data_IF_465649115993
#
_entry.id   IF_465649115993
#
_cell.length_a   1.000
_cell.length_b   1.000
_cell.length_c   1.000
_cell.angle_alpha   90.00
_cell.angle_beta   90.00
_cell.angle_gamma   90.00
#
_symmetry.space_group_name_H-M   'P 1'
#
loop_
_entity.id
_entity.type
_entity.pdbx_description
1 polymer ?
#
# COMPACT_ATOMS: atom_id res chain seq x y z
N UNK A 1 -23.48 -6.00 65.05
CA UNK A 1 -24.38 -5.51 64.59
C UNK A 1 -24.15 -3.93 64.55
N UNK A 2 -24.26 -3.79 63.23
CA UNK A 2 -24.68 -4.13 61.95
C UNK A 2 -24.67 -3.12 60.97
N UNK A 3 -24.28 -3.30 59.57
CA UNK A 3 -23.88 -2.40 58.23
C UNK A 3 -23.55 -1.29 58.16
N UNK A 4 -22.23 -1.23 57.34
CA UNK A 4 -21.73 -1.47 56.28
C UNK A 4 -23.14 -1.21 54.94
N UNK A 5 -22.44 0.11 54.36
CA UNK A 5 -24.04 0.13 53.27
C UNK A 5 -23.72 1.56 52.40
N UNK A 6 -22.46 1.13 51.65
CA UNK A 6 -22.54 1.56 50.24
C UNK A 6 -23.23 3.16 49.85
N UNK A 7 -22.16 4.17 49.91
CA UNK A 7 -22.20 4.91 49.20
C UNK A 7 -20.89 6.36 48.52
N UNK A 8 -19.78 5.25 47.90
CA UNK A 8 -18.72 5.36 47.84
C UNK A 8 -18.60 4.97 46.28
N UNK A 9 -19.31 4.29 45.69
CA UNK A 9 -18.79 3.26 44.38
C UNK A 9 -19.39 3.60 43.29
N UNK A 10 -20.78 4.66 43.29
CA UNK A 10 -21.44 4.34 41.81
C UNK A 10 -21.19 5.82 41.34
N UNK A 11 -20.27 6.41 41.86
CA UNK A 11 -19.87 8.13 40.86
C UNK A 11 -18.05 7.72 40.21
N UNK A 12 -17.77 6.39 40.35
CA UNK A 12 -16.63 6.22 39.19
C UNK A 12 -16.67 5.55 37.92
N UNK A 13 -18.21 4.97 37.73
CA UNK A 13 -18.41 4.29 36.49
C UNK A 13 -19.43 4.73 35.28
N UNK A 14 -19.66 6.30 35.67
CA UNK A 14 -20.38 6.79 34.64
C UNK A 14 -19.39 8.13 33.60
N UNK A 15 -18.28 8.46 34.45
CA UNK A 15 -17.21 9.33 33.49
C UNK A 15 -16.37 8.29 32.51
N UNK A 16 -16.39 7.42 32.67
CA UNK A 16 -15.47 6.97 31.87
C UNK A 16 -16.33 5.68 30.57
N UNK A 17 -17.39 6.61 30.02
CA UNK A 17 -18.33 6.22 29.08
C UNK A 17 -18.79 7.07 28.40
N UNK A 18 -17.22 8.27 28.04
CA UNK A 18 -17.90 9.03 26.72
C UNK A 18 -17.24 9.95 26.82
N UNK A 19 -15.27 8.81 26.13
CA UNK A 19 -14.56 8.91 25.14
C UNK A 19 -14.09 8.08 23.65
N UNK A 20 -15.18 7.73 23.49
CA UNK A 20 -14.70 6.46 22.80
C UNK A 20 -16.16 5.80 21.60
N UNK A 21 -16.38 7.25 21.22
CA UNK A 21 -17.24 7.99 19.81
C UNK A 21 -17.09 8.85 18.88
N UNK A 22 -15.87 8.80 19.16
CA UNK A 22 -15.42 9.48 17.62
C UNK A 22 -14.81 8.07 17.27
N UNK A 23 -15.48 7.85 15.96
CA UNK A 23 -15.08 6.89 14.82
C UNK A 23 -14.23 8.14 14.13
N UNK A 24 -12.52 7.60 14.69
CA UNK A 24 -11.24 7.55 13.47
C UNK A 24 -11.77 7.26 12.34
N UNK A 25 -12.45 8.24 11.26
CA UNK A 25 -12.29 8.36 10.07
C UNK A 25 -10.40 7.87 10.45
N UNK A 26 -9.96 6.86 9.98
CA UNK A 26 -8.73 6.61 9.97
C UNK A 26 -8.18 7.17 8.38
N UNK A 27 -7.62 8.81 9.13
CA UNK A 27 -7.33 9.29 8.05
C UNK A 27 -5.39 8.86 8.34
N UNK A 28 -5.55 8.20 7.16
CA UNK A 28 -4.13 7.42 6.84
C UNK A 28 -3.10 8.68 6.51
N UNK A 29 -2.40 9.77 7.17
CA UNK A 29 -2.26 10.39 6.63
C UNK A 29 -0.87 10.28 5.14
N UNK A 30 -1.30 10.60 4.10
CA UNK A 30 -0.75 10.72 3.13
C UNK A 30 0.31 11.14 3.15
N UNK A 31 1.15 10.31 2.99
CA UNK A 31 2.66 10.82 2.77
C UNK A 31 3.24 12.18 2.00
N UNK A 32 3.68 13.15 2.18
CA UNK A 32 3.20 14.46 1.36
C UNK A 32 4.25 14.46 0.24
N UNK A 33 5.32 13.04 0.27
CA UNK A 33 5.83 12.40 -1.44
C UNK A 33 4.86 12.43 -2.16
N UNK A 34 3.80 11.45 -1.76
CA UNK A 34 3.02 11.07 -2.62
C UNK A 34 1.97 11.90 -2.83
N UNK A 35 2.00 13.24 -2.44
CA UNK A 35 0.34 13.70 -2.32
C UNK A 35 0.85 15.11 -3.60
N UNK A 36 2.32 15.00 -4.18
CA UNK A 36 2.80 15.83 -5.23
C UNK A 36 2.24 15.82 -6.75
N UNK A 37 2.26 14.28 -7.11
CA UNK A 37 2.00 14.31 -8.40
C UNK A 37 0.82 13.09 -8.53
N UNK A 38 -0.49 13.44 -7.43
CA UNK A 38 -1.14 12.55 -7.82
C UNK A 38 -2.53 13.52 -8.46
N UNK A 39 -2.89 12.59 -9.62
CA UNK A 39 -4.00 13.46 -10.41
C UNK A 39 -6.28 12.96 -10.02
N UNK A 40 -6.56 13.88 -10.15
CA UNK A 40 -7.95 13.65 -9.79
C UNK A 40 -8.62 12.85 -10.63
N UNK A 41 -9.08 11.91 -10.76
CA UNK A 41 -9.83 11.21 -11.23
C UNK A 41 -11.01 11.14 -11.14
N UNK A 42 -12.15 11.64 -12.10
CA UNK A 42 -13.91 11.92 -11.71
C UNK A 42 -14.28 10.25 -11.74
N UNK A 43 -14.78 9.61 -11.02
CA UNK A 43 -15.60 8.21 -10.91
C UNK A 43 -16.79 8.22 -12.10
N UNK A 44 -17.07 7.04 -12.20
CA UNK A 44 -18.29 6.69 -13.19
C UNK A 44 -18.24 4.91 -13.41
N UNK A 45 -18.64 4.54 -14.60
CA UNK A 45 -19.27 3.34 -14.75
C UNK A 45 -18.32 3.22 -16.12
N UNK A 46 -17.42 2.11 -16.57
CA UNK A 46 -16.73 1.53 -17.80
C UNK A 46 -17.09 0.07 -17.75
N UNK A 47 -16.99 -0.28 -18.92
CA UNK A 47 -16.57 -1.81 -19.63
C UNK A 47 -14.95 -2.01 -18.94
N UNK A 48 -14.44 -2.92 -17.96
CA UNK A 48 -13.91 -4.09 -17.82
C UNK A 48 -13.46 -4.84 -18.41
N UNK A 49 -12.17 -5.23 -19.04
CA UNK A 49 -11.73 -6.85 -19.54
C UNK A 49 -11.29 -6.11 -21.07
N UNK A 50 -11.03 -7.91 -21.29
CA UNK A 50 -10.47 -7.34 -22.66
C UNK A 50 -11.52 -7.91 -23.85
N UNK A 51 -11.46 -6.40 -24.92
CA UNK A 51 -12.91 -6.42 -26.04
C UNK A 51 -12.43 -7.21 -27.24
N UNK A 52 -11.02 -7.36 -27.28
CA UNK A 52 -10.69 -8.01 -28.15
C UNK A 52 -10.81 -9.33 -28.43
N UNK A 53 -10.41 -10.34 -27.29
CA UNK A 53 -11.05 -11.91 -26.72
C UNK A 53 -9.88 -12.21 -27.70
N UNK A 54 -8.45 -12.26 -28.02
CA UNK A 54 -8.08 -12.91 -29.01
C UNK A 54 -7.13 -14.00 -28.31
N UNK A 55 -7.38 -14.31 -26.83
CA UNK A 55 -6.61 -15.28 -26.16
C UNK A 55 -7.84 -15.57 -24.94
N UNK A 56 -8.00 -16.79 -24.43
CA UNK A 56 -8.44 -17.69 -23.49
C UNK A 56 -7.03 -16.20 -22.08
N UNK A 57 -7.47 -15.60 -21.88
CA UNK A 57 -7.24 -14.99 -20.42
C UNK A 57 -8.00 -14.90 -19.56
N UNK A 58 -7.51 -14.68 -18.55
CA UNK A 58 -8.85 -13.99 -17.17
C UNK A 58 -9.55 -13.21 -17.53
N UNK A 59 -9.40 -12.01 -18.08
CA UNK A 59 -10.20 -10.70 -18.63
C UNK A 59 -11.36 -11.02 -19.10
N UNK A 60 -11.73 -11.74 -19.43
CA UNK A 60 -13.43 -12.35 -19.90
C UNK A 60 -14.36 -12.54 -18.99
N UNK A 61 -15.29 -12.26 -19.16
CA UNK A 61 -16.19 -11.47 -19.92
C UNK A 61 -15.44 -10.13 -19.61
N UNK A 62 -16.32 -8.74 -20.48
CA UNK A 62 -15.85 -7.70 -20.42
C UNK A 62 -17.47 -7.48 -19.19
N UNK A 63 -16.82 -6.49 -18.54
CA UNK A 63 -18.50 -6.26 -17.78
C UNK A 63 -17.94 -4.69 -17.04
N UNK A 64 -19.19 -4.26 -16.73
CA UNK A 64 -19.95 -2.86 -16.28
C UNK A 64 -18.49 -2.54 -14.81
N UNK A 65 -18.25 -1.92 -14.61
CA UNK A 65 -17.41 -1.73 -13.39
C UNK A 65 -17.62 -0.01 -13.08
N UNK A 66 -18.55 0.13 -11.88
CA UNK A 66 -18.32 1.52 -11.84
C UNK A 66 -17.43 2.22 -10.10
N UNK A 67 -16.71 3.27 -10.20
CA UNK A 67 -15.99 3.13 -9.19
C UNK A 67 -16.12 5.04 -8.54
N UNK A 68 -15.93 5.48 -7.63
CA UNK A 68 -16.33 6.83 -6.44
C UNK A 68 -15.21 7.49 -7.65
N UNK A 69 -15.05 8.79 -7.35
CA UNK A 69 -13.86 9.74 -7.57
C UNK A 69 -12.97 9.66 -6.86
N UNK A 70 -12.05 9.17 -7.01
CA UNK A 70 -10.37 9.01 -6.58
C UNK A 70 -9.41 9.66 -6.91
N UNK A 71 -7.87 9.49 -6.40
CA UNK A 71 -6.69 10.60 -6.77
C UNK A 71 -6.01 9.11 -7.84
N UNK A 72 -5.03 9.37 -8.53
CA UNK A 72 -4.05 7.89 -8.70
C UNK A 72 -2.73 9.00 -8.95
N UNK A 73 -1.53 8.11 -8.77
CA UNK A 73 -0.14 8.64 -8.55
C UNK A 73 -0.19 9.14 -10.39
N UNK A 74 -0.02 10.00 -10.57
CA UNK A 74 0.20 10.20 -12.33
C UNK A 74 1.34 9.04 -12.95
N UNK A 75 2.57 8.93 -11.82
CA UNK A 75 3.87 7.91 -12.08
C UNK A 75 3.83 6.84 -11.37
N UNK A 76 4.93 5.92 -11.77
CA UNK A 76 5.32 4.56 -10.70
C UNK A 76 5.84 5.46 -9.93
N UNK A 77 5.75 4.74 -8.77
CA UNK A 77 6.72 4.93 -7.62
C UNK A 77 8.04 4.97 -7.77
N UNK A 78 8.80 5.77 -7.59
CA UNK A 78 10.54 5.72 -8.60
C UNK A 78 11.46 5.67 -7.06
N UNK A 79 12.54 5.04 -7.44
CA UNK A 79 13.51 4.81 -6.81
C UNK A 79 14.08 5.84 -5.32
N UNK A 80 13.62 7.31 -6.08
CA UNK A 80 14.38 8.19 -5.19
C UNK A 80 13.13 8.69 -4.10
N UNK A 81 11.71 8.14 -4.48
CA UNK A 81 11.27 8.44 -3.28
C UNK A 81 11.00 6.89 -2.80
N UNK A 82 11.05 5.88 -2.98
CA UNK A 82 11.16 4.57 -1.91
C UNK A 82 12.49 4.89 -0.63
N UNK A 83 13.69 5.00 -1.42
CA UNK A 83 14.79 5.21 -0.58
C UNK A 83 14.53 6.69 0.15
N UNK A 84 13.59 7.50 0.18
CA UNK A 84 13.36 8.82 0.82
C UNK A 84 12.40 7.48 2.25
N UNK A 85 11.50 6.92 1.69
CA UNK A 85 10.89 6.45 2.65
C UNK A 85 11.14 5.52 3.19
N UNK A 86 12.37 4.69 2.69
CA UNK A 86 13.31 3.60 3.73
C UNK A 86 14.16 4.12 4.71
N UNK A 87 14.50 5.68 4.17
CA UNK A 87 15.65 6.54 5.23
C UNK A 87 14.71 6.96 6.50
N UNK A 88 13.55 7.53 6.13
CA UNK A 88 13.21 7.72 7.12
C UNK A 88 12.31 6.96 7.76
N UNK A 89 11.73 5.87 7.11
CA UNK A 89 10.81 4.75 8.43
C UNK A 89 11.88 3.71 9.48
N UNK A 90 13.43 3.61 8.56
CA UNK A 90 13.92 2.37 8.40
C UNK A 90 13.85 1.60 8.10
N UNK A 91 12.30 1.41 7.46
CA UNK A 91 11.77 -0.14 6.86
C UNK A 91 12.79 -0.88 5.73
N UNK A 92 12.73 -2.07 6.23
CA UNK A 92 12.95 -3.33 5.16
C UNK A 92 12.21 -3.71 4.39
N UNK A 93 12.77 -3.91 3.82
CA UNK A 93 11.85 -4.57 2.43
C UNK A 93 11.85 -6.19 2.45
N UNK A 94 10.65 -6.99 2.51
CA UNK A 94 10.51 -8.09 2.24
C UNK A 94 11.51 -9.23 1.54
N UNK A 95 12.26 -8.27 0.43
CA UNK A 95 13.21 -8.77 -0.15
C UNK A 95 14.26 -8.81 0.45
N UNK A 96 14.88 -8.19 1.20
CA UNK A 96 16.16 -7.82 1.92
C UNK A 96 15.86 -8.54 3.21
N UNK A 97 14.84 -8.85 3.84
CA UNK A 97 14.48 -9.88 4.98
C UNK A 97 14.50 -11.45 4.33
N UNK A 98 14.52 -11.47 3.26
CA UNK A 98 14.21 -13.16 2.85
C UNK A 98 15.43 -13.24 1.94
N UNK A 99 15.24 -14.42 0.60
CA UNK A 99 16.71 -14.32 -0.10
C UNK A 99 16.64 -13.36 -1.47
N UNK A 100 16.04 -12.53 -1.13
CA UNK A 100 15.83 -11.29 -2.12
C UNK A 100 14.81 -11.67 -3.50
N UNK A 101 14.67 -11.20 -4.49
CA UNK A 101 14.18 -10.55 -5.72
C UNK A 101 14.07 -12.05 -7.10
N UNK A 102 13.15 -12.00 -7.85
CA UNK A 102 13.57 -12.90 -9.14
C UNK A 102 13.71 -11.82 -9.72
N UNK A 103 15.08 -12.23 -10.68
CA UNK A 103 15.38 -11.58 -11.71
C UNK A 103 15.86 -12.20 -12.77
N UNK A 104 15.68 -12.04 -14.47
CA UNK A 104 16.17 -12.67 -14.97
C UNK A 104 17.96 -13.13 -15.56
N UNK A 105 17.63 -14.39 -15.18
CA UNK A 105 19.05 -14.87 -15.69
C UNK A 105 18.76 -15.42 -17.13
N UNK A 106 19.43 -14.74 -18.56
CA UNK A 106 20.28 -14.68 -19.69
C UNK A 106 18.88 -14.38 -20.63
N UNK A 107 19.00 -13.76 -21.64
CA UNK A 107 18.35 -13.41 -23.28
C UNK A 107 17.03 -13.93 -23.13
N UNK A 108 16.96 -14.91 -22.48
CA UNK A 108 16.29 -16.49 -22.75
C UNK A 108 15.18 -17.04 -21.98
N UNK A 109 14.81 -16.17 -20.86
CA UNK A 109 13.15 -16.05 -20.64
C UNK A 109 13.35 -16.95 -18.89
N UNK A 110 13.73 -16.81 -18.30
CA UNK A 110 13.72 -17.39 -16.75
C UNK A 110 13.93 -16.89 -16.19
N UNK A 111 12.85 -16.39 -15.06
CA UNK A 111 12.97 -16.20 -13.57
C UNK A 111 13.62 -16.74 -12.90
N UNK A 112 14.71 -16.51 -11.60
CA UNK A 112 14.87 -17.07 -11.05
C UNK A 112 15.22 -16.14 -9.60
N UNK A 113 15.17 -17.04 -8.26
CA UNK A 113 15.68 -15.78 -7.14
C UNK A 113 16.56 -15.72 -7.28
N UNK A 114 17.37 -14.27 -7.09
CA UNK A 114 18.75 -13.99 -7.08
C UNK A 114 18.72 -12.98 -5.68
N UNK A 115 19.91 -12.77 -5.26
CA UNK A 115 20.39 -11.99 -3.78
C UNK A 115 20.04 -10.84 -4.39
N UNK A 116 19.55 -10.14 -5.00
CA UNK A 116 18.74 -8.48 -5.26
C UNK A 116 17.37 -8.32 -4.40
N UNK A 117 17.62 -6.84 -4.37
CA UNK A 117 16.51 -6.20 -3.63
C UNK A 117 16.55 -4.67 -4.55
N UNK A 118 15.66 -3.93 -4.02
CA UNK A 118 15.06 -2.75 -4.59
C UNK A 118 16.26 -1.30 -4.64
N UNK A 119 17.28 -1.93 -3.78
CA UNK A 119 18.03 -0.89 -4.28
C UNK A 119 19.79 -1.29 -4.93
N UNK A 120 19.54 -2.74 -5.13
CA UNK A 120 20.82 -3.81 -6.42
C UNK A 120 19.57 -4.85 -6.68
N UNK A 121 18.89 -4.08 -7.67
CA UNK A 121 17.53 -5.15 -8.63
C UNK A 121 18.90 -5.98 -9.81
N UNK A 122 20.06 -5.31 -9.66
CA UNK A 122 20.83 -6.60 -10.98
C UNK A 122 20.60 -5.54 -12.43
N UNK A 123 20.20 -4.58 -12.44
CA UNK A 123 20.39 -3.63 -13.63
C UNK A 123 20.62 -2.25 -12.96
N UNK A 124 20.68 -1.21 -14.18
CA UNK A 124 20.95 -0.08 -13.71
C UNK A 124 19.76 0.83 -13.76
N UNK A 125 19.16 1.54 -12.67
CA UNK A 125 18.05 2.00 -12.25
C UNK A 125 18.91 3.46 -11.76
N UNK A 126 18.30 4.85 -12.09
CA UNK A 126 18.58 5.79 -11.53
C UNK A 126 17.12 6.19 -10.47
N UNK A 127 17.34 7.27 -10.05
CA UNK A 127 16.08 8.02 -9.20
C UNK A 127 14.98 8.11 -9.57
N UNK A 128 14.57 8.08 -10.99
CA UNK A 128 13.76 9.04 -11.76
C UNK A 128 12.91 7.32 -11.81
N UNK A 129 13.55 5.69 -12.40
CA UNK A 129 12.68 4.98 -12.29
C UNK A 129 11.90 4.08 -11.92
N UNK A 130 11.05 3.60 -11.99
CA UNK A 130 10.55 3.11 -11.36
C UNK A 130 10.98 1.69 -10.01
N UNK A 131 10.83 1.69 -8.99
CA UNK A 131 11.05 0.70 -7.92
C UNK A 131 11.03 -0.60 -8.58
N UNK A 132 11.61 -1.71 -8.02
CA UNK A 132 10.93 -2.63 -8.50
C UNK A 132 11.76 -3.57 -6.87
N UNK A 133 11.42 -5.19 -7.37
CA UNK A 133 11.96 -5.99 -6.14
C UNK A 133 11.58 -5.71 -5.23
N UNK A 134 9.97 -4.95 -5.04
CA UNK A 134 8.99 -4.72 -3.79
C UNK A 134 8.09 -5.53 -3.92
N UNK A 135 7.63 -6.08 -2.72
CA UNK A 135 6.61 -6.92 -2.42
C UNK A 135 4.93 -6.17 -2.52
N UNK A 136 3.96 -6.96 -2.63
CA UNK A 136 2.80 -6.52 -1.85
C UNK A 136 2.26 -5.79 -0.84
N UNK A 137 3.27 -6.01 0.01
CA UNK A 137 3.20 -5.67 1.14
C UNK A 137 4.24 -4.54 1.58
N UNK A 138 5.13 -4.79 1.19
CA UNK A 138 6.25 -3.34 1.08
C UNK A 138 5.26 -2.16 -0.01
N UNK A 139 4.91 -2.88 -0.86
CA UNK A 139 4.31 -1.34 -1.69
C UNK A 139 2.88 -0.74 -0.40
N UNK A 140 2.52 -2.14 0.34
CA UNK A 140 1.05 -1.11 1.08
C UNK A 140 2.37 -0.66 2.26
N UNK A 141 2.87 -1.20 3.23
CA UNK A 141 3.63 0.01 3.77
C UNK A 141 4.19 1.58 3.17
N UNK A 142 4.27 1.33 1.91
CA UNK A 142 4.92 2.72 0.85
C UNK A 142 3.83 3.61 1.49
N UNK A 143 2.21 3.26 1.06
CA UNK A 143 1.26 4.02 0.90
C UNK A 143 0.64 4.24 2.17
N UNK A 144 1.27 3.38 3.60
CA UNK A 144 0.63 3.71 5.07
C UNK A 144 1.30 5.57 5.72
#
# INVERSE_FOLDING_TARGET
>A
MENRGIKATLYCLFIFMALCLIPACRQYPVRPDMSKDMVFIKGGCFQMGDIFRDVPSGEDPVHEVCVDDFYMGKYEVTVGEFRRFVRESGYMTEAEQQDGCHGWVDEGAKLQKMDIDWSNPGFPQTDKDPVVCITWNDAHKYVQ
#
